data_IF_249062941960
#
_entry.id   IF_249062941960
#
_cell.length_a   1.000
_cell.length_b   1.000
_cell.length_c   1.000
_cell.angle_alpha   90.00
_cell.angle_beta   90.00
_cell.angle_gamma   90.00
#
_symmetry.space_group_name_H-M   'P 1'
#
loop_
_entity.id
_entity.type
_entity.pdbx_description
1 polymer ?
#
# COMPACT_ATOMS: atom_id res chain seq x y z
N UNK A 1 45.93 -15.73 -31.64
CA UNK A 1 46.11 -17.16 -30.81
C UNK A 1 44.79 -17.28 -30.61
N UNK A 2 43.93 -18.00 -31.69
CA UNK A 2 42.78 -18.44 -31.43
C UNK A 2 42.28 -20.00 -30.73
N UNK A 3 41.17 -20.05 -29.73
CA UNK A 3 40.71 -21.25 -29.43
C UNK A 3 39.14 -21.75 -29.76
N UNK A 4 39.37 -22.43 -30.64
CA UNK A 4 37.67 -23.00 -30.62
C UNK A 4 38.00 -24.55 -31.25
N UNK A 5 37.09 -25.42 -30.90
CA UNK A 5 36.63 -26.84 -31.17
C UNK A 5 37.21 -27.58 -30.75
N UNK A 6 36.49 -28.96 -30.48
CA UNK A 6 35.54 -29.56 -30.38
C UNK A 6 35.18 -30.54 -29.33
N UNK A 7 33.81 -31.04 -29.10
CA UNK A 7 32.87 -31.89 -28.46
C UNK A 7 33.15 -33.05 -28.58
N UNK A 8 33.08 -34.31 -28.19
CA UNK A 8 32.02 -35.42 -27.71
C UNK A 8 32.91 -36.49 -28.15
N UNK A 9 33.09 -37.65 -27.48
CA UNK A 9 32.44 -39.10 -27.63
C UNK A 9 32.42 -40.24 -26.32
N UNK A 10 31.63 -40.78 -26.56
CA UNK A 10 30.94 -41.64 -25.92
C UNK A 10 32.17 -42.95 -25.57
N UNK A 11 32.43 -43.42 -24.22
CA UNK A 11 31.32 -44.56 -23.53
C UNK A 11 32.13 -45.79 -22.85
N UNK A 12 31.36 -46.28 -21.90
CA UNK A 12 31.54 -47.84 -20.93
C UNK A 12 31.99 -47.58 -19.93
N UNK A 13 31.33 -48.29 -19.06
CA UNK A 13 30.80 -49.40 -18.15
C UNK A 13 32.53 -50.07 -17.55
N UNK A 14 31.97 -49.93 -16.09
CA UNK A 14 32.54 -51.07 -15.56
C UNK A 14 33.22 -50.23 -13.64
N UNK A 15 32.41 -51.38 -12.86
CA UNK A 15 33.43 -51.59 -11.55
C UNK A 15 33.11 -50.46 -10.49
N UNK A 16 32.89 -50.88 -9.03
CA UNK A 16 32.34 -51.92 -8.67
C UNK A 16 31.58 -51.54 -7.24
N UNK A 17 30.63 -52.56 -6.78
CA UNK A 17 30.12 -52.86 -5.40
C UNK A 17 30.89 -52.47 -4.22
N UNK A 18 30.40 -51.85 -3.54
CA UNK A 18 30.86 -51.72 -2.07
C UNK A 18 30.28 -51.63 -1.19
N UNK A 19 29.94 -53.02 -0.48
CA UNK A 19 29.35 -53.18 0.61
C UNK A 19 29.51 -52.33 1.82
N UNK A 20 28.19 -51.63 2.29
CA UNK A 20 28.11 -51.56 3.85
C UNK A 20 27.04 -52.39 4.51
N UNK A 21 27.95 -53.19 5.38
CA UNK A 21 27.34 -53.78 6.90
C UNK A 21 27.14 -53.20 8.06
N UNK A 22 26.43 -52.98 7.96
CA UNK A 22 25.80 -51.43 9.46
C UNK A 22 25.16 -52.42 10.20
N UNK A 23 25.06 -53.44 11.11
CA UNK A 23 24.55 -54.04 12.10
C UNK A 23 24.71 -53.17 13.28
N UNK A 24 23.51 -53.01 13.14
CA UNK A 24 23.13 -52.23 14.98
C UNK A 24 21.66 -52.52 15.26
N UNK A 25 21.82 -53.25 16.68
CA UNK A 25 20.89 -53.80 16.83
C UNK A 25 20.48 -52.94 18.95
N UNK A 26 19.46 -51.46 18.64
CA UNK A 26 18.72 -50.86 19.37
C UNK A 26 18.05 -50.18 19.05
N UNK A 27 16.73 -49.53 18.67
CA UNK A 27 15.54 -48.68 19.04
C UNK A 27 14.43 -48.89 18.64
N UNK A 28 14.12 -49.69 20.36
CA UNK A 28 12.67 -49.68 19.84
C UNK A 28 11.40 -48.45 20.43
N UNK A 29 12.10 -47.11 20.22
CA UNK A 29 11.25 -46.03 20.92
C UNK A 29 11.16 -45.07 20.09
N UNK A 30 10.91 -45.20 18.72
CA UNK A 30 10.75 -44.50 17.72
C UNK A 30 8.87 -44.44 17.95
N UNK A 31 8.58 -43.27 18.67
CA UNK A 31 7.20 -42.80 17.95
C UNK A 31 6.72 -43.39 16.72
N UNK A 32 6.37 -44.56 16.22
CA UNK A 32 6.06 -44.37 14.38
C UNK A 32 4.72 -43.21 14.54
N UNK A 33 5.11 -42.15 13.73
CA UNK A 33 3.48 -41.66 13.40
C UNK A 33 2.64 -42.54 13.05
N UNK A 34 0.95 -42.53 13.49
CA UNK A 34 -0.06 -43.07 12.76
C UNK A 34 0.44 -42.86 11.33
N UNK A 35 -0.32 -44.09 10.80
CA UNK A 35 -0.20 -44.07 9.83
C UNK A 35 -1.13 -43.52 8.97
N UNK A 36 -0.63 -42.42 7.79
CA UNK A 36 -1.61 -41.26 6.89
C UNK A 36 -2.13 -41.86 5.89
N UNK A 37 -3.69 -42.38 6.53
CA UNK A 37 -4.52 -43.13 5.67
C UNK A 37 -5.58 -42.28 5.62
N UNK A 38 -5.88 -41.19 6.21
CA UNK A 38 -6.91 -40.35 6.22
C UNK A 38 -6.91 -38.61 5.59
N UNK A 39 -5.90 -38.63 4.87
CA UNK A 39 -5.41 -37.35 3.98
C UNK A 39 -7.77 -36.66 3.75
N UNK A 40 -8.18 -37.33 3.41
CA UNK A 40 -9.90 -36.84 3.54
C UNK A 40 -10.27 -36.57 4.55
N UNK A 41 -10.15 -37.48 5.69
CA UNK A 41 -11.18 -36.84 6.71
C UNK A 41 -10.40 -35.61 7.67
N UNK A 42 -9.30 -35.21 7.50
CA UNK A 42 -8.44 -34.32 7.89
C UNK A 42 -8.86 -32.84 6.87
N UNK A 43 -8.71 -33.37 5.99
CA UNK A 43 -8.72 -32.05 4.76
C UNK A 43 -10.48 -31.96 4.92
N UNK A 44 -10.89 -32.92 5.43
CA UNK A 44 -12.70 -32.41 5.54
C UNK A 44 -13.16 -31.70 6.23
N UNK A 45 -12.32 -31.98 7.81
CA UNK A 45 -12.10 -30.84 9.19
C UNK A 45 -11.69 -29.88 8.85
N UNK A 46 -10.74 -29.86 8.01
CA UNK A 46 -9.63 -28.09 7.74
C UNK A 46 -10.77 -27.66 6.87
N UNK A 47 -11.72 -28.20 5.66
CA UNK A 47 -12.56 -27.52 4.93
C UNK A 47 -13.89 -26.89 5.70
N UNK A 48 -14.37 -27.91 6.48
CA UNK A 48 -15.70 -27.15 7.79
C UNK A 48 -15.23 -26.13 8.30
N UNK A 49 -13.88 -26.54 9.31
CA UNK A 49 -13.54 -25.19 10.00
C UNK A 49 -13.36 -24.33 9.48
N UNK A 50 -12.54 -24.07 8.12
CA UNK A 50 -12.50 -22.69 7.06
C UNK A 50 -13.88 -22.41 6.86
N UNK A 51 -15.03 -23.31 6.33
CA UNK A 51 -16.15 -22.61 5.62
C UNK A 51 -16.83 -22.05 7.12
N UNK A 52 -16.98 -22.69 8.04
CA UNK A 52 -17.60 -21.82 9.47
C UNK A 52 -17.12 -20.92 9.68
N UNK A 53 -15.59 -20.45 9.73
CA UNK A 53 -14.51 -19.38 9.64
C UNK A 53 -15.06 -18.11 8.51
N UNK A 54 -15.11 -18.72 7.17
CA UNK A 54 -15.64 -17.81 6.42
C UNK A 54 -16.80 -17.57 6.40
N UNK A 55 -17.98 -18.27 6.74
CA UNK A 55 -19.47 -17.66 6.92
C UNK A 55 -19.54 -16.62 7.67
N UNK A 56 -18.36 -16.37 9.30
CA UNK A 56 -18.56 -15.77 9.64
C UNK A 56 -17.66 -14.19 9.50
N UNK A 57 -16.81 -14.11 8.62
CA UNK A 57 -15.86 -13.52 8.03
C UNK A 57 -16.73 -12.03 7.80
N UNK A 58 -17.79 -12.33 6.49
CA UNK A 58 -18.46 -10.82 6.10
C UNK A 58 -19.30 -10.40 7.39
N UNK A 59 -19.57 -11.01 8.63
CA UNK A 59 -19.90 -10.47 9.97
C UNK A 59 -18.78 -9.67 10.59
N UNK A 60 -17.40 -10.78 10.74
CA UNK A 60 -16.23 -9.87 11.47
C UNK A 60 -16.38 -8.59 10.88
N UNK A 61 -15.90 -8.67 9.75
CA UNK A 61 -15.26 -7.42 8.41
C UNK A 61 -16.46 -6.30 8.93
N UNK A 62 -17.86 -6.73 8.75
CA UNK A 62 -18.99 -5.76 8.92
C UNK A 62 -18.74 -5.13 10.07
N UNK A 63 -18.52 -6.04 11.12
CA UNK A 63 -19.21 -5.32 12.32
C UNK A 63 -17.49 -4.50 12.52
N UNK A 64 -16.43 -4.83 12.19
CA UNK A 64 -15.50 -3.92 12.43
C UNK A 64 -14.90 -2.75 11.79
N UNK A 65 -15.80 -2.84 10.38
CA UNK A 65 -16.03 -1.55 9.39
C UNK A 65 -17.01 -0.56 10.24
N UNK A 66 -18.21 -1.05 10.74
CA UNK A 66 -18.97 -0.46 11.25
C UNK A 66 -18.73 0.58 12.35
N UNK A 67 -18.11 -0.63 13.65
CA UNK A 67 -17.54 0.05 14.60
C UNK A 67 -16.19 0.95 14.77
N UNK A 68 -15.43 0.74 13.91
CA UNK A 68 -14.72 1.64 13.46
C UNK A 68 -14.33 2.54 12.79
N UNK A 69 -15.45 2.74 11.78
CA UNK A 69 -16.09 3.84 10.45
C UNK A 69 -15.80 5.22 10.85
N UNK A 70 -15.62 5.36 11.98
CA UNK A 70 -15.32 7.14 12.62
C UNK A 70 -13.57 7.40 12.26
N UNK A 71 -13.26 5.98 13.45
CA UNK A 71 -11.79 5.99 13.08
C UNK A 71 -10.82 5.64 12.54
N UNK A 72 -11.56 5.02 11.37
CA UNK A 72 -10.74 4.84 10.02
C UNK A 72 -10.91 6.19 8.95
N UNK A 73 -12.19 6.31 8.97
CA UNK A 73 -12.49 8.26 8.31
C UNK A 73 -11.39 9.15 8.83
N UNK A 74 -11.25 9.06 9.86
CA UNK A 74 -10.25 9.72 10.21
C UNK A 74 -8.40 9.65 10.36
N UNK A 75 -8.54 8.05 10.28
CA UNK A 75 -6.72 7.58 9.48
C UNK A 75 -7.07 8.28 8.25
N UNK A 76 -7.91 7.60 7.17
CA UNK A 76 -8.04 7.95 5.65
C UNK A 76 -7.81 9.46 5.62
N UNK A 77 -8.80 10.40 6.27
CA UNK A 77 -8.35 11.90 6.04
C UNK A 77 -6.81 12.44 6.51
N UNK A 78 -6.44 11.90 7.88
CA UNK A 78 -4.97 12.03 8.31
C UNK A 78 -4.13 11.39 7.08
N UNK A 79 -4.01 10.69 6.49
CA UNK A 79 -2.99 10.35 5.67
C UNK A 79 -3.39 10.62 4.23
N UNK A 80 -4.64 10.50 3.77
CA UNK A 80 -4.99 11.66 2.34
C UNK A 80 -4.11 13.37 2.82
N UNK A 81 -4.05 13.30 3.75
CA UNK A 81 -3.76 14.76 4.26
C UNK A 81 -2.05 15.09 3.72
N UNK A 82 -1.75 14.00 4.45
CA UNK A 82 -0.19 13.85 4.46
C UNK A 82 0.50 13.32 2.94
N UNK A 83 -0.63 12.90 2.56
CA UNK A 83 -0.42 12.35 1.02
C UNK A 83 -0.54 13.89 -0.34
N UNK A 84 -1.55 14.30 0.29
CA UNK A 84 -1.81 15.42 -0.68
C UNK A 84 -0.68 16.72 -0.18
N UNK A 85 -0.42 16.89 1.35
CA UNK A 85 0.98 17.73 1.29
C UNK A 85 2.09 17.38 0.57
N UNK A 86 1.99 16.19 0.72
CA UNK A 86 3.62 15.87 -0.34
C UNK A 86 3.56 15.47 -1.05
N UNK A 87 2.59 15.97 -2.06
CA UNK A 87 2.35 16.08 -3.24
C UNK A 87 2.61 17.66 -3.97
N UNK A 88 1.58 18.15 -3.03
CA UNK A 88 2.20 19.74 -3.30
C UNK A 88 3.42 20.40 -2.93
N UNK A 89 4.39 19.94 -2.07
CA UNK A 89 5.16 19.83 -2.23
C UNK A 89 6.31 19.13 -2.75
N UNK A 90 6.14 18.12 -3.71
CA UNK A 90 6.44 17.79 -4.79
C UNK A 90 6.38 18.77 -6.53
N UNK A 91 5.09 19.04 -6.11
CA UNK A 91 4.77 19.94 -7.41
C UNK A 91 5.82 21.44 -6.99
N UNK A 92 5.86 21.99 -5.89
CA UNK A 92 6.43 23.41 -5.50
C UNK A 92 8.06 22.53 -6.15
N UNK A 93 8.72 21.93 -5.50
CA UNK A 93 9.77 21.28 -6.06
C UNK A 93 10.42 21.45 -7.91
N UNK A 94 9.37 20.68 -7.91
CA UNK A 94 9.64 20.37 -9.59
C UNK A 94 9.12 22.05 -10.43
N UNK A 95 8.61 23.20 -9.58
CA UNK A 95 8.32 24.23 -10.10
C UNK A 95 9.87 25.26 -10.19
N UNK A 96 10.05 24.67 -9.04
CA UNK A 96 11.68 25.83 -8.54
C UNK A 96 13.05 24.82 -9.15
N UNK A 97 12.62 23.63 -9.80
CA UNK A 97 13.70 22.99 -10.89
C UNK A 97 13.90 23.73 -11.92
N UNK A 98 12.66 24.11 -12.20
CA UNK A 98 12.04 25.44 -13.81
C UNK A 98 12.54 26.43 -13.42
N UNK A 99 13.54 27.35 -13.89
CA UNK A 99 14.26 28.33 -13.83
C UNK A 99 13.67 30.11 -14.00
N UNK A 100 12.51 29.49 -15.16
CA UNK A 100 11.43 30.83 -14.89
C UNK A 100 10.02 30.46 -14.49
N UNK A 101 9.70 29.18 -13.98
CA UNK A 101 8.27 29.06 -13.63
C UNK A 101 8.47 30.25 -12.19
N UNK A 102 9.28 29.84 -11.21
CA UNK A 102 9.26 30.24 -9.89
C UNK A 102 9.16 32.27 -10.04
N UNK A 103 9.85 32.36 -10.49
CA UNK A 103 9.72 34.23 -10.64
C UNK A 103 8.40 34.81 -11.38
N UNK A 104 8.14 33.86 -12.58
CA UNK A 104 6.96 34.11 -13.24
C UNK A 104 5.32 34.07 -12.23
N UNK A 105 5.48 32.74 -11.32
CA UNK A 105 4.61 32.76 -10.19
C UNK A 105 4.84 33.74 -9.39
N UNK A 106 5.76 34.52 -8.91
CA UNK A 106 6.02 35.51 -7.75
C UNK A 106 5.16 36.65 -8.98
N UNK A 107 6.02 37.02 -9.61
CA UNK A 107 5.53 37.90 -10.55
C UNK A 107 3.53 37.92 -10.51
N UNK A 108 3.16 37.17 -11.33
CA UNK A 108 1.73 36.69 -11.01
C UNK A 108 0.95 37.04 -9.71
N UNK A 109 1.26 36.64 -8.71
CA UNK A 109 1.05 36.16 -7.45
C UNK A 109 1.08 37.71 -6.80
N UNK A 110 2.19 38.85 -7.21
CA UNK A 110 2.48 40.09 -6.81
C UNK A 110 0.79 41.00 -7.62
N UNK A 111 0.45 40.73 -8.99
CA UNK A 111 0.33 41.61 -9.85
C UNK A 111 -1.28 41.16 -9.28
N UNK A 112 -1.57 39.75 -9.10
CA UNK A 112 -3.01 39.57 -8.20
C UNK A 112 -3.11 40.00 -7.21
N UNK A 113 -2.30 40.20 -6.04
CA UNK A 113 -2.28 40.87 -5.00
C UNK A 113 -2.99 41.92 -4.98
N UNK A 114 -1.83 42.65 -5.76
CA UNK A 114 -1.85 44.47 -6.04
C UNK A 114 -3.65 44.65 -6.33
N UNK A 115 -3.73 43.69 -7.53
CA UNK A 115 -5.20 44.28 -7.86
C UNK A 115 -6.10 43.68 -6.87
N UNK A 116 -6.08 42.96 -6.00
CA UNK A 116 -7.21 42.41 -5.10
C UNK A 116 -7.40 43.48 -4.16
N UNK A 117 -6.57 44.14 -3.47
CA UNK A 117 -5.64 44.96 -2.59
C UNK A 117 -6.68 46.07 -3.25
N UNK A 118 -6.18 46.81 -4.39
CA UNK A 118 -6.82 47.58 -4.70
C UNK A 118 -8.18 47.74 -5.16
N UNK A 119 -8.51 46.58 -5.20
CA UNK A 119 -10.17 46.48 -5.44
C UNK A 119 -10.99 46.08 -4.73
N UNK A 120 -10.79 45.06 -3.47
CA UNK A 120 -11.75 44.98 -2.37
C UNK A 120 -11.43 45.31 -1.30
N UNK A 121 -10.15 45.78 -1.23
CA UNK A 121 -9.36 45.96 0.64
C UNK A 121 -9.35 47.35 0.09
N UNK A 122 -9.77 48.67 -0.70
CA UNK A 122 -9.50 49.51 -0.37
C UNK A 122 -11.35 50.31 0.12
N UNK A 123 -11.75 50.16 -0.72
CA UNK A 123 -13.11 50.95 -1.06
C UNK A 123 -14.32 50.29 -0.05
N UNK A 124 -15.08 51.00 0.43
CA UNK A 124 -15.98 50.19 1.60
C UNK A 124 -16.96 49.46 0.92
N UNK A 125 -17.39 49.91 -0.51
CA UNK A 125 -18.36 48.75 -0.75
C UNK A 125 -17.99 47.58 -0.97
N UNK A 126 -16.61 47.39 -1.47
CA UNK A 126 -16.12 46.27 -1.94
C UNK A 126 -15.50 45.16 -1.22
N UNK A 127 -15.57 45.81 0.18
CA UNK A 127 -14.82 44.94 1.50
C UNK A 127 -16.35 44.54 1.95
N UNK A 128 -17.71 45.68 1.69
CA UNK A 128 -18.90 44.52 2.34
C UNK A 128 -19.23 43.30 1.63
N UNK A 129 -19.40 43.46 0.06
CA UNK A 129 -19.34 42.51 -0.73
C UNK A 129 -18.49 41.46 -0.55
N UNK A 130 -17.30 41.64 -0.41
CA UNK A 130 -16.23 40.28 -0.23
C UNK A 130 -16.57 40.07 1.01
N UNK A 131 -16.95 40.20 2.26
CA UNK A 131 -17.60 40.08 3.53
C UNK A 131 -18.62 39.11 4.19
N UNK A 132 -19.53 39.41 2.75
CA UNK A 132 -20.98 39.16 2.48
C UNK A 132 -20.73 37.67 1.42
N UNK A 133 -19.76 37.50 0.51
CA UNK A 133 -19.48 36.32 -0.27
C UNK A 133 -18.71 35.83 0.54
N UNK A 134 -17.31 35.86 1.56
CA UNK A 134 -16.84 35.03 2.21
C UNK A 134 -18.20 34.56 3.83
N UNK A 135 -18.75 35.12 3.84
CA UNK A 135 -20.07 34.51 5.11
C UNK A 135 -20.74 33.62 4.43
N UNK A 136 -21.03 33.68 3.01
CA UNK A 136 -22.03 32.62 2.19
C UNK A 136 -21.42 31.77 1.94
N UNK A 137 -19.72 31.74 1.56
CA UNK A 137 -18.78 30.56 1.75
C UNK A 137 -18.62 29.82 2.39
N UNK A 138 -18.54 30.56 3.80
CA UNK A 138 -18.67 30.04 4.84
C UNK A 138 -19.49 28.88 5.52
N UNK A 139 -21.26 29.69 5.70
CA UNK A 139 -22.10 28.84 5.59
C UNK A 139 -22.20 27.59 4.62
N UNK A 140 -22.05 27.66 3.35
CA UNK A 140 -21.95 26.11 2.26
C UNK A 140 -20.97 25.36 2.30
N UNK A 141 -20.06 25.52 3.35
CA UNK A 141 -18.74 24.61 3.97
C UNK A 141 -18.86 23.98 5.04
N UNK A 142 -19.16 24.47 6.07
CA UNK A 142 -19.41 24.37 7.69
C UNK A 142 -21.24 24.09 8.11
N UNK A 143 -22.07 24.83 7.19
CA UNK A 143 -23.09 24.63 7.67
C UNK A 143 -23.35 25.44 8.94
N UNK A 144 -24.74 26.41 9.19
CA UNK A 144 -24.63 27.25 10.26
C UNK A 144 -24.15 26.86 11.68
#
# INVERSE_FOLDING_TARGET
METEQQQLESSNTTSPEGVLLLDSPANQNLPKLPPVNEPEAQWQRVARKTSEFLEQLPEYIGNFFDNYKQALTNVVLILAAIVTGKIVLTILDAINDIPLLEPIFELIGIIYATWFVFRYLIKYSTRQELAKEIQSLKQQIVGD
#
